data_IF_917833694066
#
_entry.id   IF_917833694066
#
_cell.length_a   1.000
_cell.length_b   1.000
_cell.length_c   1.000
_cell.angle_alpha   90.00
_cell.angle_beta   90.00
_cell.angle_gamma   90.00
#
_symmetry.space_group_name_H-M   'P 1'
#
loop_
_entity.id
_entity.type
_entity.pdbx_description
1 polymer ?
#
# COMPACT_ATOMS: atom_id res chain seq x y z
N UNK A 1 0.37 -14.89 -5.39
CA UNK A 1 -0.15 -13.65 -4.87
C UNK A 1 -0.18 -13.35 -3.06
N UNK A 2 0.32 -12.38 -2.89
CA UNK A 2 0.98 -12.15 -1.45
C UNK A 2 -0.33 -10.23 -1.62
N UNK A 3 -0.56 -10.50 -0.44
CA UNK A 3 -0.63 -8.59 -0.14
C UNK A 3 0.04 -7.96 1.67
N UNK A 4 0.58 -7.09 0.77
CA UNK A 4 1.53 -6.25 1.73
C UNK A 4 0.18 -5.54 2.68
N UNK A 5 0.02 -5.42 3.98
CA UNK A 5 -1.54 -4.67 4.54
C UNK A 5 -0.64 -3.38 5.78
N UNK A 6 -0.61 -2.32 5.10
CA UNK A 6 -0.05 -1.29 6.06
C UNK A 6 -1.19 -0.56 6.82
N UNK A 7 -1.33 0.20 8.18
CA UNK A 7 -2.14 0.92 8.75
C UNK A 7 -0.78 2.09 9.21
N UNK A 8 -1.42 3.27 8.94
CA UNK A 8 -0.74 4.69 9.17
C UNK A 8 -2.03 5.19 9.75
N UNK A 9 -0.85 6.10 11.21
CA UNK A 9 -2.20 7.12 11.62
C UNK A 9 -1.45 8.36 11.26
N UNK A 10 -2.33 9.35 10.51
CA UNK A 10 -1.91 10.30 9.50
C UNK A 10 -3.17 10.92 10.32
N UNK A 11 -2.96 12.67 11.02
CA UNK A 11 -3.50 13.57 11.31
C UNK A 11 -4.95 13.89 10.77
N UNK A 12 -6.08 13.62 10.71
CA UNK A 12 -7.41 13.47 9.86
C UNK A 12 -6.95 15.28 9.17
N UNK A 13 -6.47 16.39 9.49
CA UNK A 13 -6.21 17.49 8.62
C UNK A 13 -5.32 17.21 7.13
N UNK A 14 -4.68 16.24 7.55
CA UNK A 14 -3.84 15.83 6.32
C UNK A 14 -4.03 14.27 6.02
N UNK A 15 -4.89 13.60 6.28
CA UNK A 15 -5.43 12.33 5.61
C UNK A 15 -5.77 12.44 3.94
N UNK A 16 -6.78 13.63 3.26
CA UNK A 16 -6.69 14.01 2.15
C UNK A 16 -5.30 14.17 0.91
N UNK A 17 -4.38 14.92 1.84
CA UNK A 17 -3.44 15.59 0.85
C UNK A 17 -2.06 14.22 1.14
N UNK A 18 -2.50 12.88 2.24
CA UNK A 18 -1.71 11.72 2.39
C UNK A 18 -1.94 10.75 1.42
N UNK A 19 -3.26 10.83 1.01
CA UNK A 19 -3.97 9.87 0.11
C UNK A 19 -3.76 10.20 -1.40
N UNK A 20 -3.96 11.70 -1.58
CA UNK A 20 -3.55 12.09 -3.56
C UNK A 20 -1.72 11.96 -3.11
N UNK A 21 -0.60 12.44 -2.47
CA UNK A 21 0.43 11.98 -2.05
C UNK A 21 0.67 11.07 -2.80
N UNK A 22 0.27 9.73 -1.78
CA UNK A 22 0.34 8.50 -2.02
C UNK A 22 0.51 8.02 -3.34
N UNK A 23 -0.91 8.10 -4.20
CA UNK A 23 -1.19 7.75 -5.84
C UNK A 23 -0.37 8.26 -6.13
N UNK A 24 0.13 9.74 -6.51
CA UNK A 24 1.40 10.36 -6.84
C UNK A 24 2.26 9.77 -7.06
N UNK A 25 3.26 9.41 -5.82
CA UNK A 25 4.30 9.18 -5.24
C UNK A 25 4.42 7.47 -5.59
N UNK A 26 3.88 6.88 -4.39
CA UNK A 26 3.95 5.52 -3.68
C UNK A 26 3.63 4.69 -5.06
N UNK A 27 2.30 5.14 -5.54
CA UNK A 27 1.08 4.01 -6.16
C UNK A 27 1.40 4.22 -7.63
N UNK A 28 2.32 5.72 -8.12
CA UNK A 28 3.14 5.94 -9.55
C UNK A 28 3.83 5.01 -9.25
N UNK A 29 5.15 4.70 -8.49
CA UNK A 29 5.61 4.23 -8.39
C UNK A 29 6.02 2.64 -8.21
N UNK A 30 5.17 2.28 -7.58
CA UNK A 30 5.11 0.68 -7.11
C UNK A 30 4.58 0.21 -8.69
N UNK A 31 3.42 0.58 -9.38
CA UNK A 31 2.80 0.37 -10.81
C UNK A 31 3.65 0.20 -11.48
N UNK A 32 4.91 1.01 -11.56
CA UNK A 32 6.02 0.77 -12.87
C UNK A 32 7.09 -0.73 -12.51
N UNK A 33 6.85 -1.52 -10.98
CA UNK A 33 7.07 -2.58 -11.08
C UNK A 33 6.41 -3.84 -11.73
N UNK A 34 7.00 -5.13 -12.46
CA UNK A 34 6.87 -6.11 -12.78
C UNK A 34 6.21 -6.99 -11.54
N UNK A 35 4.93 -7.37 -11.70
CA UNK A 35 4.22 -7.81 -10.66
C UNK A 35 3.61 -7.47 -9.15
N UNK A 36 3.46 -5.63 -9.64
CA UNK A 36 2.43 -4.90 -9.27
C UNK A 36 0.58 -5.35 -9.51
N UNK A 37 -0.15 -5.66 -8.96
CA UNK A 37 -1.53 -6.05 -9.31
C UNK A 37 -2.57 -4.38 -8.96
N UNK A 38 -2.48 -3.95 -7.83
CA UNK A 38 -3.21 -3.13 -7.19
C UNK A 38 -3.03 -2.68 -6.09
N UNK A 39 -3.62 -1.66 -5.70
CA UNK A 39 -3.52 -0.73 -4.16
C UNK A 39 -4.74 -0.48 -4.45
N UNK A 40 -4.65 -0.75 -2.39
CA UNK A 40 -6.37 0.16 -2.21
C UNK A 40 -5.88 1.13 -0.61
N UNK A 41 -6.64 2.09 -0.79
CA UNK A 41 -6.72 2.69 0.55
C UNK A 41 -8.20 2.47 1.20
N UNK A 42 -7.94 2.60 2.38
CA UNK A 42 -9.29 2.25 3.25
C UNK A 42 -9.33 3.31 4.63
N UNK A 43 -10.20 4.20 4.34
CA UNK A 43 -10.25 4.87 6.21
C UNK A 43 -11.04 3.77 6.75
N UNK A 44 -10.43 3.92 7.97
CA UNK A 44 -11.27 3.77 9.46
C UNK A 44 -12.20 4.43 9.53
N UNK A 45 -13.62 4.10 9.38
CA UNK A 45 -14.87 5.05 10.32
C UNK A 45 -14.51 5.16 11.51
N UNK A 46 -14.31 4.15 12.08
CA UNK A 46 -14.31 4.74 13.98
C UNK A 46 -12.87 5.24 14.66
N UNK A 47 -12.24 5.13 13.68
CA UNK A 47 -11.08 6.02 14.34
C UNK A 47 -10.24 6.97 12.80
N UNK A 48 -10.93 7.75 12.73
CA UNK A 48 -10.82 8.59 11.68
C UNK A 48 -8.84 9.40 11.41
N UNK A 49 -8.24 9.04 12.02
CA UNK A 49 -6.40 9.17 12.22
C UNK A 49 -5.86 7.87 11.30
N UNK A 50 -6.70 6.66 10.94
CA UNK A 50 -6.15 5.45 10.52
C UNK A 50 -6.44 5.63 9.55
N UNK A 51 -5.25 5.15 8.58
CA UNK A 51 -5.79 4.86 7.35
C UNK A 51 -4.93 3.16 7.02
N UNK A 52 -5.33 2.39 6.59
CA UNK A 52 -4.78 1.01 6.11
C UNK A 52 -4.98 1.30 4.42
N UNK A 53 -3.61 0.36 4.50
CA UNK A 53 -2.92 0.08 2.69
C UNK A 53 -3.03 -1.01 2.25
N UNK A 54 -3.66 -1.59 1.88
CA UNK A 54 -3.71 -3.08 0.66
C UNK A 54 -2.95 -2.85 -0.34
N UNK A 55 -1.72 -3.97 -0.89
CA UNK A 55 -1.07 -3.90 -2.03
C UNK A 55 -0.82 -5.09 -2.27
N UNK A 56 -1.38 -5.09 -3.96
CA UNK A 56 -1.50 -6.47 -4.32
C UNK A 56 -0.65 -7.00 -5.00
N UNK A 57 0.53 -8.16 -5.08
CA UNK A 57 1.31 -8.76 -5.90
C UNK A 57 1.28 -9.97 -5.98
N UNK A 58 1.67 -9.99 -7.79
CA UNK A 58 1.36 -11.18 -8.06
C UNK A 58 2.32 -12.19 -7.18
N UNK A 59 3.26 -12.63 -6.44
CA UNK A 59 4.17 -13.47 -5.77
C UNK A 59 5.27 -12.41 -4.54
N UNK A 60 5.72 -12.84 -3.77
CA UNK A 60 6.16 -12.45 -2.67
C UNK A 60 8.21 -12.00 -3.52
N UNK A 61 8.33 -12.42 -4.42
CA UNK A 61 9.70 -12.44 -5.16
C UNK A 61 9.41 -11.26 -6.10
N UNK A 62 8.14 -10.94 -6.47
CA UNK A 62 8.01 -9.77 -7.16
C UNK A 62 7.94 -8.59 -6.19
N UNK A 63 7.99 -8.14 -5.49
CA UNK A 63 7.39 -7.22 -4.08
C UNK A 63 9.19 -7.21 -3.51
N UNK A 64 9.92 -8.74 -3.49
CA UNK A 64 10.49 -8.32 -3.14
C UNK A 64 11.96 -7.99 -3.55
N UNK A 65 11.87 -7.96 -4.89
CA UNK A 65 13.06 -7.52 -6.18
C UNK A 65 13.25 -6.04 -6.25
N UNK A 66 12.51 -5.35 -5.62
CA UNK A 66 12.40 -3.57 -5.52
C UNK A 66 13.89 -3.28 -4.53
N UNK A 67 14.44 -2.76 -5.46
CA UNK A 67 16.00 -2.39 -4.94
C UNK A 67 15.56 -1.19 -3.47
N UNK A 68 16.00 -1.75 -2.57
CA UNK A 68 16.06 -1.37 -1.05
C UNK A 68 16.37 0.51 -1.05
N UNK A 69 17.56 0.95 -1.89
CA UNK A 69 17.44 2.29 -2.23
C UNK A 69 16.74 3.09 -3.11
N UNK A 70 16.07 2.19 -3.71
CA UNK A 70 14.85 3.11 -4.48
C UNK A 70 13.41 3.22 -3.87
N UNK A 71 13.33 2.22 -2.90
CA UNK A 71 12.41 2.13 -1.61
C UNK A 71 12.98 3.71 -0.62
N UNK A 72 14.04 3.64 0.08
CA UNK A 72 14.36 4.78 0.62
C UNK A 72 14.10 6.14 -0.53
N UNK A 73 14.93 6.45 -1.59
CA UNK A 73 14.34 7.42 -2.63
C UNK A 73 12.80 7.73 -2.83
N UNK A 74 11.72 6.71 -3.16
CA UNK A 74 10.53 7.34 -2.67
C UNK A 74 9.65 7.52 -1.65
N UNK A 75 10.43 7.11 -0.59
CA UNK A 75 10.00 7.57 0.85
C UNK A 75 10.68 8.89 1.18
N UNK A 76 11.47 9.38 0.77
CA UNK A 76 12.30 10.28 1.07
C UNK A 76 11.66 11.48 0.20
N UNK A 77 10.88 11.25 -1.20
CA UNK A 77 9.59 12.22 -1.73
C UNK A 77 9.07 12.36 -1.10
N UNK A 78 8.20 11.29 -0.62
CA UNK A 78 7.02 10.65 -0.36
C UNK A 78 6.71 12.08 1.44
N UNK A 79 7.55 11.51 2.14
CA UNK A 79 7.93 12.59 3.70
C UNK A 79 8.51 13.87 3.34
N UNK A 80 9.04 13.95 2.60
CA UNK A 80 9.27 15.82 2.18
C UNK A 80 8.04 16.37 1.87
N UNK A 81 7.24 15.66 1.04
CA UNK A 81 6.26 16.57 0.29
C UNK A 81 4.92 16.63 1.45
N UNK A 82 5.17 15.72 2.58
CA UNK A 82 4.17 15.40 3.09
C UNK A 82 4.49 16.09 4.89
N UNK A 83 5.88 16.90 4.71
CA UNK A 83 6.64 17.50 5.41
C UNK A 83 6.56 16.66 7.20
N UNK A 84 6.73 15.08 6.84
CA UNK A 84 7.05 14.13 7.83
C UNK A 84 6.18 14.08 9.01
N UNK A 85 4.63 14.65 8.94
CA UNK A 85 3.54 14.51 9.69
C UNK A 85 2.53 13.24 9.54
N UNK A 86 3.06 11.86 9.02
CA UNK A 86 2.63 10.76 9.41
C UNK A 86 3.12 9.15 10.15
N UNK A 87 2.27 8.61 11.06
CA UNK A 87 4.15 7.37 11.44
C UNK A 87 2.98 5.96 10.85
N UNK A 88 4.26 5.02 10.40
CA UNK A 88 3.30 3.59 10.44
C UNK A 88 3.66 2.86 11.54
N UNK A 89 2.50 2.53 11.46
CA UNK A 89 1.92 1.81 13.65
C UNK A 89 2.23 0.72 12.89
N UNK A 90 1.66 -0.44 11.23
CA UNK A 90 1.86 -1.77 11.71
C UNK A 90 2.34 -1.99 9.86
N UNK A 91 3.15 -2.95 9.77
CA UNK A 91 3.03 -3.56 8.29
C UNK A 91 2.99 -5.40 8.49
N UNK A 92 2.29 -6.28 7.54
CA UNK A 92 2.19 -7.20 7.75
C UNK A 92 2.05 -7.60 6.33
N UNK A 93 2.71 -9.28 6.08
CA UNK A 93 2.30 -10.03 4.37
C UNK A 93 1.18 -11.00 4.52
N UNK A 94 0.52 -11.24 3.76
CA UNK A 94 -0.75 -12.27 3.92
C UNK A 94 -0.59 -12.83 2.35
N UNK A 95 -0.02 -14.32 2.62
CA UNK A 95 -0.47 -15.21 1.23
C UNK A 95 -2.07 -15.47 1.22
N UNK A 96 -2.16 -14.75 -0.17
CA UNK A 96 -3.91 -15.00 -0.57
C UNK A 96 -3.72 -16.75 -0.78
N UNK A 97 -4.97 -17.28 -0.76
CA UNK A 97 -5.21 -18.29 -0.98
C UNK A 97 -6.39 -18.63 -1.79
N UNK A 98 -6.27 -19.57 -3.30
CA UNK A 98 -7.40 -19.41 -3.85
C UNK A 98 -8.47 -20.23 -3.83
N UNK A 99 -9.30 -20.57 -3.80
CA UNK A 99 -10.11 -21.30 -3.28
C UNK A 99 -10.85 -21.82 -4.58
N UNK A 100 -10.68 -23.14 -5.85
CA UNK A 100 -11.43 -23.13 -6.87
C UNK A 100 -12.53 -22.72 -6.67
N UNK A 101 -13.34 -21.87 -8.26
CA UNK A 101 -14.57 -21.88 -8.51
C UNK A 101 -15.06 -23.08 -9.11
N UNK A 102 -16.16 -23.86 -8.15
CA UNK A 102 -16.96 -24.87 -8.78
C UNK A 102 -18.01 -23.82 -9.51
N UNK A 103 -17.78 -24.07 -10.75
CA UNK A 103 -19.00 -23.50 -11.78
C UNK A 103 -20.24 -24.23 -11.84
N UNK A 104 -21.55 -23.66 -11.33
CA UNK A 104 -22.88 -24.76 -11.58
C UNK A 104 -23.27 -25.33 -12.89
N UNK A 105 -22.79 -26.31 -12.67
CA UNK A 105 -23.45 -27.19 -14.08
C UNK A 105 -24.43 -26.52 -14.21
N UNK A 106 -25.03 -26.35 -15.84
CA UNK A 106 -26.07 -25.57 -16.07
C UNK A 106 -26.94 -26.44 -16.09
#
# INVERSE_FOLDING_TARGET
>A
MVIEWLRFQVPTALREKFIQLDDRIWSAFLASYPGYLSKEIWINPDEETEIAIAIRWESLEAWKSIPSERLQQVEAEFSQAMSGDYQLLEGKAYQVRKFPQTSPTS
#
